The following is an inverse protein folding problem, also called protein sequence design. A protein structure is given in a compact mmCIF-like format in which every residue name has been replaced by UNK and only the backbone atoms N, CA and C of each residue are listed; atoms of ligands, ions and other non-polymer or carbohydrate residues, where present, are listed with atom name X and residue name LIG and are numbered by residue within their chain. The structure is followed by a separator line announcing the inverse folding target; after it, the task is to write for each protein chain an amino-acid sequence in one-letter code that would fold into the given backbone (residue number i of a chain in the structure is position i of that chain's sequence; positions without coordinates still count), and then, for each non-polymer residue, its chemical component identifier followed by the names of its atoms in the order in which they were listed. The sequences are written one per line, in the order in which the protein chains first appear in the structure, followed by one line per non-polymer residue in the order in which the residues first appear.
data_IF_827544159251
#
_entry.id   IF_827544159251
#
_cell.length_a   1.000
_cell.length_b   1.000
_cell.length_c   1.000
_cell.angle_alpha   90.00
_cell.angle_beta   90.00
_cell.angle_gamma   90.00
#
_symmetry.space_group_name_H-M   'P 1'
#
loop_
_entity.id
_entity.type
_entity.pdbx_description
1 polymer ?
#
# COMPACT_ATOMS: atom_id res chain seq x y z
N UNK A 1 -5.07 -6.25 2.16
CA UNK A 1 -4.18 -5.18 1.67
C UNK A 1 -5.01 -4.40 0.60
N UNK A 2 -4.87 -3.69 -0.58
CA UNK A 2 -5.62 -3.67 -1.78
C UNK A 2 -4.38 -4.27 -2.78
N UNK A 3 -4.39 -5.10 -3.46
CA UNK A 3 -3.70 -5.36 -4.39
C UNK A 3 -3.68 -4.61 -5.55
N UNK A 4 -2.31 -4.55 -6.45
CA UNK A 4 -1.93 -3.45 -7.18
C UNK A 4 -2.72 -3.67 -8.23
N UNK A 5 -3.98 -4.18 -8.70
CA UNK A 5 -5.09 -4.01 -9.28
C UNK A 5 -5.86 -3.55 -9.27
N UNK A 6 -6.58 -3.42 -7.90
CA UNK A 6 -7.38 -2.71 -7.22
C UNK A 6 -6.90 -0.90 -6.84
N UNK A 7 -5.64 -1.21 -6.51
CA UNK A 7 -4.76 0.40 -6.84
C UNK A 7 -5.05 0.88 -7.81
N UNK A 8 -4.63 0.15 -9.20
CA UNK A 8 -4.55 1.04 -10.65
C UNK A 8 -6.21 1.30 -10.89
N UNK A 9 -7.20 0.41 -10.56
CA UNK A 9 -8.62 0.38 -10.89
C UNK A 9 -8.95 1.88 -10.47
N UNK A 10 -8.86 2.08 -8.86
CA UNK A 10 -9.20 3.03 -8.05
C UNK A 10 -8.74 4.28 -9.39
N UNK A 11 -7.34 4.58 -9.21
CA UNK A 11 -6.61 5.70 -10.14
C UNK A 11 -7.29 6.04 -11.28
N UNK A 12 -7.66 4.92 -12.30
CA UNK A 12 -8.42 5.18 -13.69
C UNK A 12 -9.41 5.42 -13.31
N UNK A 13 -10.56 5.17 -12.66
CA UNK A 13 -11.42 5.75 -11.66
C UNK A 13 -11.54 7.29 -11.58
N UNK A 14 -10.42 7.75 -11.07
CA UNK A 14 -10.35 9.16 -10.39
C UNK A 14 -9.90 9.99 -11.50
N UNK A 15 -8.19 9.59 -11.95
CA UNK A 15 -8.35 10.52 -13.26
C UNK A 15 -8.44 10.53 -14.74
N UNK A 16 -9.14 9.06 -15.16
CA UNK A 16 -9.39 8.73 -16.46
C UNK A 16 -11.23 9.03 -16.47
N UNK A 17 -12.04 8.72 -15.27
CA UNK A 17 -13.63 8.85 -15.27
C UNK A 17 -13.88 10.05 -14.46
N UNK A 18 -12.71 10.84 -13.46
CA UNK A 18 -12.72 12.19 -12.97
C UNK A 18 -13.69 11.70 -11.40
N UNK A 19 -13.86 10.36 -11.61
CA UNK A 19 -14.92 10.29 -10.28
C UNK A 19 -14.17 11.05 -9.02
N UNK A 20 -14.92 11.36 -8.28
CA UNK A 20 -14.38 12.26 -6.98
C UNK A 20 -14.39 10.70 -5.97
N UNK A 21 -13.29 11.56 -4.80
CA UNK A 21 -12.94 9.94 -3.63
C UNK A 21 -13.94 9.94 -3.32
N UNK A 22 -15.50 10.45 -2.91
CA UNK A 22 -16.74 10.22 -2.68
C UNK A 22 -17.34 9.28 -2.96
N UNK A 23 -17.70 9.50 -4.36
CA UNK A 23 -18.07 8.37 -5.38
C UNK A 23 -17.45 7.28 -5.41
N UNK A 24 -16.31 7.51 -5.52
CA UNK A 24 -14.84 5.75 -5.15
C UNK A 24 -15.33 5.15 -4.19
N UNK A 25 -15.44 6.12 -2.85
CA UNK A 25 -15.63 5.35 -1.71
C UNK A 25 -16.91 4.52 -1.24
N UNK A 26 -17.94 5.13 -2.04
CA UNK A 26 -19.17 4.61 -1.95
C UNK A 26 -19.91 3.60 -2.83
N UNK A 27 -18.83 3.12 -3.98
CA UNK A 27 -18.96 2.48 -5.09
C UNK A 27 -18.23 1.50 -4.97
N UNK A 28 -17.21 1.57 -4.70
CA UNK A 28 -16.23 0.67 -4.19
C UNK A 28 -16.15 -0.44 -2.69
N UNK A 29 -16.81 0.46 -2.06
CA UNK A 29 -16.87 0.35 -0.65
C UNK A 29 -15.56 0.39 0.55
N UNK A 30 -14.80 1.09 -0.24
CA UNK A 30 -13.02 1.80 0.19
C UNK A 30 -13.34 2.40 0.75
N UNK A 31 -12.70 2.55 2.08
CA UNK A 31 -12.24 3.59 3.09
C UNK A 31 -11.67 4.98 2.38
N UNK A 32 -12.07 5.89 2.54
CA UNK A 32 -11.80 7.26 2.06
C UNK A 32 -9.95 7.58 2.12
N UNK A 33 -9.38 7.06 3.32
CA UNK A 33 -8.03 6.80 3.94
C UNK A 33 -7.51 5.81 2.61
N UNK A 34 -7.97 4.99 2.37
CA UNK A 34 -7.35 4.26 1.38
C UNK A 34 -7.14 4.48 0.08
N UNK A 35 -8.45 5.25 -0.51
CA UNK A 35 -8.11 5.97 -1.64
C UNK A 35 -7.47 7.08 -2.09
N UNK A 36 -7.04 7.92 -1.14
CA UNK A 36 -6.08 8.94 -1.04
C UNK A 36 -4.76 7.96 -0.62
N UNK A 37 -4.47 7.19 -0.33
CA UNK A 37 -2.94 6.45 -0.29
C UNK A 37 -2.78 5.96 -1.84
N UNK A 38 -4.10 5.33 -1.85
CA UNK A 38 -3.72 4.95 -3.60
C UNK A 38 -3.62 5.70 -4.75
N UNK A 39 -4.58 7.03 -4.33
CA UNK A 39 -4.20 8.65 -5.68
C UNK A 39 -2.26 8.50 -4.90
N UNK A 40 -1.80 9.04 -4.03
CA UNK A 40 -0.86 9.31 -3.75
C UNK A 40 0.26 8.49 -4.34
N UNK A 41 0.22 7.55 -4.18
CA UNK A 41 1.29 6.15 -4.85
C UNK A 41 0.86 5.26 -5.50
N UNK A 42 1.91 4.73 -6.48
CA UNK A 42 1.08 3.74 -7.81
C UNK A 42 2.01 2.24 -7.71
N UNK A 43 3.20 2.60 -6.44
CA UNK A 43 3.71 1.40 -6.52
C UNK A 43 3.29 0.11 -5.81
N UNK A 44 3.76 -0.86 -6.02
CA UNK A 44 2.99 -1.90 -5.64
C UNK A 44 3.65 -1.53 -3.81
N UNK A 45 2.49 -2.20 -3.00
CA UNK A 45 2.77 -1.74 -1.61
C UNK A 45 3.77 -3.12 -1.28
N UNK A 46 5.00 -2.44 -0.84
CA UNK A 46 6.23 -2.88 -0.52
C UNK A 46 6.43 -2.31 1.11
N UNK A 47 6.12 -4.09 2.03
CA UNK A 47 6.61 -3.73 3.55
C UNK A 47 8.08 -3.37 3.90
N UNK A 48 7.99 -2.29 4.22
CA UNK A 48 9.45 -1.59 4.91
C UNK A 48 9.11 -1.61 6.20
N UNK A 49 10.26 -1.82 6.83
CA UNK A 49 10.65 -2.10 8.31
C UNK A 49 11.30 -0.80 8.51
N UNK A 50 10.68 -0.08 9.73
CA UNK A 50 11.04 1.49 9.81
C UNK A 50 12.16 1.48 11.02
N UNK A 51 12.16 0.25 11.56
CA UNK A 51 13.59 -0.25 12.46
C UNK A 51 14.13 -1.47 11.88
N UNK A 52 15.23 -1.28 12.16
CA UNK A 52 16.42 -2.44 12.04
C UNK A 52 16.06 -3.40 13.19
N UNK A 53 16.14 -4.65 12.62
CA UNK A 53 16.15 -5.51 13.86
C UNK A 53 17.44 -5.44 14.52
N UNK A 54 16.84 -5.66 15.81
CA UNK A 54 17.94 -5.81 17.10
C UNK A 54 18.98 -6.90 16.77
N UNK A 55 20.13 -6.98 16.67
CA UNK A 55 21.60 -7.59 16.66
C UNK A 55 20.60 -8.86 16.88
N UNK A 56 21.41 -10.20 16.05
CA UNK A 56 21.42 -11.58 16.58
C UNK A 56 21.78 -11.74 18.24
N UNK A 57 20.72 -12.82 18.67
CA UNK A 57 20.66 -13.06 20.10
C UNK A 57 21.86 -13.99 20.16
N UNK A 58 22.50 -14.60 19.22
CA UNK A 58 23.31 -15.95 19.42
C UNK A 58 24.75 -15.58 19.14
N UNK A 59 25.93 -15.57 19.78
CA UNK A 59 26.59 -15.49 19.92
C UNK A 59 27.69 -15.35 17.93
N UNK A 60 28.73 -14.58 18.00
CA UNK A 60 29.31 -14.84 16.52
C UNK A 60 29.70 -16.07 16.22
N UNK A 61 29.41 -17.22 15.21
CA UNK A 61 29.87 -17.95 14.53
C UNK A 61 30.80 -18.44 15.17
N UNK A 62 31.27 -19.85 15.68
CA UNK A 62 32.90 -20.24 15.47
C UNK A 62 32.81 -21.55 14.37
N UNK A 63 34.05 -21.42 13.80
CA UNK A 63 34.10 -22.92 13.23
C UNK A 63 34.52 -23.56 13.80
N UNK A 64 34.31 -25.17 14.09
CA UNK A 64 34.80 -26.18 14.21
C UNK A 64 36.27 -26.61 13.89
#
# INVERSE_FOLDING_TARGET
MLEMVDKEYIRKKHFVEGWSIRKISRNLKVARQTIRKALNDSHIPHYQLTKEKPSPVLDPYKEI
#
